data_IF_768244781789
#
_entry.id   IF_768244781789
#
_cell.length_a   1.000
_cell.length_b   1.000
_cell.length_c   1.000
_cell.angle_alpha   90.00
_cell.angle_beta   90.00
_cell.angle_gamma   90.00
#
_symmetry.space_group_name_H-M   'P 1'
#
loop_
_entity.id
_entity.type
_entity.pdbx_description
1 polymer ?
#
# COMPACT_ATOMS: atom_id res chain seq x y z
N UNK A 1 -19.80 23.34 14.96
CA UNK A 1 -19.94 22.51 14.05
C UNK A 1 -18.51 21.37 14.66
N UNK A 2 -18.73 21.05 14.93
CA UNK A 2 -17.64 20.02 15.79
C UNK A 2 -17.00 19.00 14.58
N UNK A 3 -15.64 19.49 14.87
CA UNK A 3 -14.76 18.71 13.75
C UNK A 3 -14.17 16.98 14.24
N UNK A 4 -15.59 16.13 14.14
CA UNK A 4 -15.35 14.83 15.05
C UNK A 4 -14.71 14.05 14.02
N UNK A 5 -13.61 13.97 14.76
CA UNK A 5 -12.35 13.10 14.55
C UNK A 5 -12.61 11.75 14.90
N UNK A 6 -13.81 11.29 14.71
CA UNK A 6 -14.48 9.66 14.96
C UNK A 6 -13.72 8.64 14.12
N UNK A 7 -13.50 7.37 14.96
CA UNK A 7 -12.74 6.40 14.58
C UNK A 7 -13.23 6.06 12.92
N UNK A 8 -13.13 5.99 11.93
CA UNK A 8 -13.64 5.80 10.34
C UNK A 8 -13.16 4.10 10.77
N UNK A 9 -14.51 3.16 10.41
CA UNK A 9 -14.29 1.27 10.18
C UNK A 9 -13.64 1.43 8.57
N UNK A 10 -12.76 1.01 8.99
CA UNK A 10 -12.25 0.23 7.77
C UNK A 10 -12.16 -0.75 6.96
N UNK A 11 -13.09 -0.95 7.00
CA UNK A 11 -14.58 -2.18 6.47
C UNK A 11 -15.00 -2.05 4.85
N UNK A 12 -14.70 -0.30 4.48
CA UNK A 12 -15.43 -0.29 3.48
C UNK A 12 -14.22 0.31 2.00
N UNK A 13 -13.23 -0.16 1.50
CA UNK A 13 -12.52 0.79 0.67
C UNK A 13 -12.53 0.52 -1.20
N UNK A 14 -12.23 1.46 -2.34
CA UNK A 14 -11.93 0.92 -3.74
C UNK A 14 -10.17 1.46 -3.73
N UNK A 15 -9.82 0.64 -4.75
CA UNK A 15 -8.77 0.83 -5.11
C UNK A 15 -9.10 1.46 -6.45
N UNK A 16 -8.08 1.68 -6.85
CA UNK A 16 -8.18 2.81 -8.98
C UNK A 16 -6.43 2.84 -8.80
N UNK A 17 -5.89 1.95 -9.49
CA UNK A 17 -4.80 2.17 -10.47
C UNK A 17 -4.93 2.47 -12.09
N UNK A 18 -5.07 3.77 -12.02
CA UNK A 18 -5.65 4.32 -13.51
C UNK A 18 -6.10 3.80 -14.28
N UNK A 19 -7.29 3.01 -13.79
CA UNK A 19 -8.18 2.19 -14.61
C UNK A 19 -7.58 1.03 -15.50
N UNK A 20 -5.76 0.56 -14.54
CA UNK A 20 -5.28 -0.62 -14.72
C UNK A 20 -5.88 -2.07 -13.89
N UNK A 21 -6.08 -1.41 -12.46
CA UNK A 21 -6.53 -2.22 -11.61
C UNK A 21 -7.62 -1.41 -10.76
N UNK A 22 -9.08 -1.55 -10.69
CA UNK A 22 -10.34 -1.08 -10.34
C UNK A 22 -11.26 -2.01 -9.49
N UNK A 23 -11.29 -1.61 -8.54
CA UNK A 23 -12.74 -2.61 -7.21
C UNK A 23 -12.16 -2.44 -5.99
N UNK A 24 -13.29 -3.49 -5.52
CA UNK A 24 -12.85 -3.70 -4.06
C UNK A 24 -11.75 -4.58 -3.67
N UNK A 25 -11.39 -4.34 -2.48
CA UNK A 25 -10.68 -5.15 -2.39
C UNK A 25 -11.07 -5.96 -0.60
N UNK A 26 -9.87 -6.96 -0.19
CA UNK A 26 -10.48 -7.71 0.75
C UNK A 26 -9.86 -6.86 2.02
N UNK A 27 -8.27 -6.63 2.15
CA UNK A 27 -7.28 -6.01 2.31
C UNK A 27 -6.20 -5.11 1.83
N UNK A 28 -6.01 -3.82 2.49
CA UNK A 28 -4.87 -3.64 1.74
C UNK A 28 -3.57 -2.61 3.16
N UNK A 29 -2.69 -3.10 2.98
CA UNK A 29 -1.76 -2.41 4.15
C UNK A 29 -0.69 -2.13 3.61
N UNK A 30 0.80 -1.73 4.23
CA UNK A 30 1.77 -0.82 3.86
C UNK A 30 1.40 0.46 3.29
N UNK A 31 0.27 1.30 3.78
CA UNK A 31 -0.09 2.36 3.38
C UNK A 31 0.87 3.32 4.31
N UNK A 32 2.18 3.42 4.23
CA UNK A 32 3.46 4.50 4.84
C UNK A 32 4.46 4.89 3.78
N UNK A 33 5.37 5.39 5.35
CA UNK A 33 6.89 5.52 4.91
C UNK A 33 7.51 5.30 5.79
N UNK A 34 8.83 4.87 6.27
CA UNK A 34 10.13 5.11 7.36
C UNK A 34 11.47 5.80 6.90
N UNK A 35 12.23 6.53 7.90
CA UNK A 35 13.04 7.11 7.39
C UNK A 35 13.68 5.96 8.78
N UNK A 36 14.65 5.70 8.09
CA UNK A 36 15.61 4.71 8.61
C UNK A 36 16.48 5.78 10.14
N UNK A 37 16.68 5.22 11.13
CA UNK A 37 16.89 5.91 12.66
C UNK A 37 18.42 5.87 12.43
N UNK A 38 19.29 6.64 12.73
CA UNK A 38 20.74 5.93 12.46
C UNK A 38 21.04 6.86 14.12
N UNK A 39 22.09 5.82 15.02
CA UNK A 39 22.53 6.63 16.20
C UNK A 39 24.17 6.74 16.50
N UNK A 40 24.13 7.58 16.77
CA UNK A 40 25.43 8.13 16.79
C UNK A 40 25.48 8.34 18.55
N UNK A 41 26.85 7.75 18.73
CA UNK A 41 27.35 7.90 20.58
C UNK A 41 28.50 8.63 20.07
N UNK A 42 27.85 9.91 21.06
CA UNK A 42 29.04 11.32 21.29
C UNK A 42 29.58 10.92 22.63
N UNK A 43 30.77 11.64 22.73
CA UNK A 43 31.19 12.37 24.09
C UNK A 43 30.70 13.55 24.11
N UNK A 44 29.90 14.23 25.36
CA UNK A 44 29.40 15.86 25.34
C UNK A 44 31.11 16.28 26.01
N UNK A 45 31.12 17.55 25.82
CA UNK A 45 31.95 18.34 26.75
C UNK A 45 32.29 18.58 28.15
N UNK A 46 31.35 17.50 28.47
CA UNK A 46 31.64 17.29 30.09
C UNK A 46 32.06 15.91 30.62
N UNK A 47 32.39 15.17 29.24
CA UNK A 47 32.46 13.45 29.04
C UNK A 47 31.78 12.53 30.01
N UNK A 48 29.96 12.99 29.62
CA UNK A 48 28.91 12.31 29.43
C UNK A 48 28.70 11.63 28.33
N UNK A 49 28.45 10.29 27.75
CA UNK A 49 27.95 9.47 26.17
C UNK A 49 26.81 9.91 26.44
N UNK A 50 26.46 10.45 25.29
CA UNK A 50 25.43 11.01 24.65
C UNK A 50 24.66 9.99 23.48
N UNK A 51 24.10 9.33 23.29
CA UNK A 51 23.31 8.83 22.16
C UNK A 51 22.71 10.28 21.28
N UNK A 52 22.81 10.51 20.02
CA UNK A 52 22.34 11.39 18.84
C UNK A 52 21.65 10.91 18.05
N UNK A 53 20.68 11.18 17.64
CA UNK A 53 19.72 10.72 16.39
C UNK A 53 19.90 11.42 15.02
N UNK A 54 20.02 10.79 14.00
CA UNK A 54 20.06 11.68 12.76
C UNK A 54 18.98 10.89 11.43
N UNK A 55 17.86 11.46 11.19
CA UNK A 55 17.22 10.63 9.89
C UNK A 55 18.54 10.50 8.85
N UNK A 56 18.06 9.32 8.33
CA UNK A 56 18.53 8.05 7.79
C UNK A 56 17.57 8.20 6.31
N UNK A 57 17.91 7.29 5.38
CA UNK A 57 17.29 6.76 4.33
C UNK A 57 16.24 6.83 4.07
N UNK A 58 15.10 7.35 3.25
CA UNK A 58 13.50 7.63 3.27
C UNK A 58 13.33 6.22 2.51
N UNK A 59 12.45 5.35 3.21
CA UNK A 59 11.84 3.99 2.29
C UNK A 59 10.12 4.29 2.48
N UNK A 60 9.90 4.05 1.30
CA UNK A 60 7.92 3.84 0.85
C UNK A 60 8.18 2.20 1.21
N UNK A 61 6.92 1.75 1.75
CA UNK A 61 6.54 0.61 2.34
C UNK A 61 5.92 -0.20 1.03
N UNK A 62 6.27 -1.77 1.43
CA UNK A 62 5.05 -2.16 -0.26
C UNK A 62 3.70 -1.90 0.25
N UNK A 63 2.71 -1.55 -0.56
CA UNK A 63 1.80 -1.60 -0.49
C UNK A 63 0.81 -3.25 -0.83
N UNK A 64 0.45 -4.15 -0.19
CA UNK A 64 -0.34 -4.92 -0.43
C UNK A 64 -1.51 -5.34 -0.14
N UNK A 65 -2.05 -5.56 -1.39
CA UNK A 65 -3.57 -5.50 -2.29
C UNK A 65 -3.86 -7.26 -1.74
N UNK A 66 -4.95 -7.68 -0.90
CA UNK A 66 -5.59 -8.70 -1.28
C UNK A 66 -7.14 -8.81 -2.30
N UNK A 67 -7.56 -9.71 -2.76
CA UNK A 67 -8.89 -9.54 -3.57
C UNK A 67 -9.54 -11.02 -3.66
N UNK A 68 -9.97 -11.31 -3.31
CA UNK A 68 -10.96 -12.84 -3.83
C UNK A 68 -10.84 -12.91 -5.36
N UNK A 69 -10.64 -14.09 -6.11
CA UNK A 69 -10.56 -14.46 -7.64
C UNK A 69 -12.07 -14.16 -7.60
N UNK A 70 -11.65 -13.52 -8.89
CA UNK A 70 -12.75 -13.25 -9.50
C UNK A 70 -12.37 -13.68 -11.44
N UNK A 71 -12.95 -13.17 -12.17
CA UNK A 71 -13.10 -13.35 -13.92
C UNK A 71 -11.66 -12.42 -14.10
N UNK A 72 -11.67 -11.08 -13.22
CA UNK A 72 -10.79 -10.24 -13.99
C UNK A 72 -9.61 -10.45 -13.48
N UNK A 73 -8.55 -10.32 -14.61
CA UNK A 73 -6.90 -10.92 -15.08
C UNK A 73 -5.90 -9.76 -14.94
N UNK A 74 -6.64 -8.48 -14.50
CA UNK A 74 -6.71 -6.83 -14.21
C UNK A 74 -4.96 -6.97 -13.19
N UNK A 75 -4.39 -7.58 -12.57
CA UNK A 75 -3.74 -8.00 -11.71
C UNK A 75 -2.56 -8.83 -11.65
N UNK A 76 -3.03 -9.48 -12.45
CA UNK A 76 -2.19 -10.52 -13.59
C UNK A 76 -1.39 -10.22 -14.78
N UNK A 77 -2.12 -9.10 -15.18
CA UNK A 77 -1.91 -8.37 -17.07
C UNK A 77 -1.16 -7.53 -16.54
N UNK A 78 -1.28 -6.31 -15.22
CA UNK A 78 -0.38 -5.62 -15.38
C UNK A 78 1.50 -5.83 -14.35
N UNK A 79 1.02 -7.20 -13.77
CA UNK A 79 1.98 -8.00 -13.28
C UNK A 79 2.88 -8.67 -14.57
N UNK A 80 2.73 -8.96 -15.55
CA UNK A 80 3.02 -9.76 -16.80
C UNK A 80 3.87 -8.45 -17.34
N UNK A 81 3.28 -6.93 -17.21
CA UNK A 81 4.19 -5.96 -17.97
C UNK A 81 5.72 -5.84 -17.24
N UNK A 82 5.96 -5.98 -16.23
CA UNK A 82 6.72 -6.06 -15.25
C UNK A 82 7.59 -7.25 -15.82
N UNK A 83 7.26 -8.25 -16.24
CA UNK A 83 7.77 -9.34 -16.04
C UNK A 83 8.30 -9.90 -17.95
N UNK A 84 7.72 -9.24 -18.56
CA UNK A 84 7.83 -8.78 -19.61
C UNK A 84 8.97 -7.38 -19.75
N UNK A 85 9.29 -6.64 -18.63
CA UNK A 85 10.52 -5.58 -19.13
C UNK A 85 10.32 -4.31 -19.31
N UNK A 86 8.67 -4.39 -19.53
CA UNK A 86 8.12 -2.84 -19.95
C UNK A 86 7.55 -2.17 -18.89
N UNK A 87 8.54 -1.89 -17.86
CA UNK A 87 8.91 -0.98 -16.81
C UNK A 87 7.86 0.56 -16.82
N UNK A 88 8.25 1.22 -17.65
CA UNK A 88 7.59 2.00 -18.21
C UNK A 88 6.15 2.36 -18.80
N UNK A 89 5.39 0.94 -18.89
CA UNK A 89 4.56 1.24 -19.04
C UNK A 89 3.58 0.35 -17.78
N UNK A 90 4.76 -0.13 -17.22
CA UNK A 90 4.06 -0.82 -15.62
C UNK A 90 3.87 0.19 -14.71
N UNK A 91 4.58 1.27 -15.03
CA UNK A 91 4.64 2.48 -13.68
C UNK A 91 3.26 3.37 -13.65
N UNK A 92 2.31 2.93 -12.88
CA UNK A 92 0.86 3.61 -12.46
C UNK A 92 0.64 4.31 -11.68
N UNK A 93 -0.26 5.55 -11.75
CA UNK A 93 -0.18 6.22 -10.23
C UNK A 93 -1.79 5.42 -9.69
N UNK A 94 -1.83 5.27 -8.76
CA UNK A 94 -3.05 5.12 -8.09
C UNK A 94 -3.59 6.02 -6.53
N UNK A 95 -4.57 5.43 -6.17
CA UNK A 95 -5.25 5.76 -5.11
C UNK A 95 -6.36 4.62 -4.22
N UNK A 96 -5.79 4.47 -3.33
CA UNK A 96 -7.03 4.10 -1.34
C UNK A 96 -8.07 5.06 -1.58
N UNK A 97 -9.60 4.72 -1.72
CA UNK A 97 -10.47 5.33 -1.41
C UNK A 97 -11.26 4.46 -0.27
N UNK A 98 -11.22 5.73 1.23
CA UNK A 98 -12.10 4.38 2.23
C UNK A 98 -13.53 5.30 2.34
N UNK A 99 -14.27 4.89 2.86
CA UNK A 99 -15.92 5.89 2.54
C UNK A 99 -16.15 5.40 3.83
N UNK A 100 -17.38 6.00 4.32
CA UNK A 100 -17.66 6.21 5.51
C UNK A 100 -18.98 5.26 5.19
N UNK A 101 -20.03 4.91 6.56
CA UNK A 101 -21.43 3.88 6.30
C UNK A 101 -21.91 5.10 5.24
N UNK A 102 -22.52 5.83 5.14
CA UNK A 102 -23.38 6.77 4.47
C UNK A 102 -22.80 6.87 2.82
N UNK A 103 -21.48 6.09 2.61
CA UNK A 103 -20.76 6.13 0.99
C UNK A 103 -19.90 7.22 0.64
N UNK A 104 -19.66 7.99 1.67
CA UNK A 104 -19.17 9.49 1.32
C UNK A 104 -17.81 8.74 1.61
N UNK A 105 -16.59 9.59 0.77
CA UNK A 105 -15.13 9.21 0.88
C UNK A 105 -14.70 9.80 1.88
N UNK A 106 -14.18 9.23 3.20
CA UNK A 106 -13.79 9.80 4.70
C UNK A 106 -12.31 9.70 4.69
N UNK A 107 -11.26 9.05 3.82
CA UNK A 107 -10.15 9.30 3.36
C UNK A 107 -9.65 8.87 2.06
N UNK A 108 -8.53 9.24 1.62
CA UNK A 108 -7.71 8.59 0.38
C UNK A 108 -6.37 9.39 0.94
N UNK A 109 -5.72 7.69 0.32
CA UNK A 109 -3.83 7.65 -0.25
C UNK A 109 -4.15 7.71 -1.59
N UNK A 110 -2.99 8.86 -2.10
CA UNK A 110 -2.43 8.49 -3.20
C UNK A 110 -0.96 8.27 -3.28
N UNK A 111 -0.65 7.55 -4.22
CA UNK A 111 0.51 6.83 -4.55
C UNK A 111 0.69 7.17 -5.85
N UNK A 112 2.31 7.44 -6.16
CA UNK A 112 2.97 7.11 -7.44
C UNK A 112 3.53 6.45 -7.60
N UNK A 113 3.82 6.30 -9.39
CA UNK A 113 5.19 5.65 -9.88
C UNK A 113 5.17 4.01 -9.52
N UNK A 114 4.26 3.42 -9.11
CA UNK A 114 4.12 2.29 -8.47
C UNK A 114 3.75 1.48 -9.49
N UNK A 115 4.27 -0.05 -9.31
CA UNK A 115 4.39 -1.00 -9.93
C UNK A 115 4.26 -2.39 -9.03
N UNK A 116 3.74 -3.66 -9.61
CA UNK A 116 3.70 -4.81 -9.15
C UNK A 116 5.01 -5.77 -8.93
N UNK A 117 5.89 -5.48 -7.79
CA UNK A 117 6.77 -6.73 -7.08
C UNK A 117 6.38 -8.17 -7.17
N UNK A 118 5.10 -8.60 -6.54
CA UNK A 118 4.86 -9.40 -6.84
C UNK A 118 3.29 -10.37 -7.18
N UNK A 119 2.80 -10.59 -7.43
CA UNK A 119 1.45 -11.28 -7.27
C UNK A 119 1.63 -13.27 -7.10
N UNK A 120 0.98 -13.24 -6.28
CA UNK A 120 0.22 -14.49 -5.76
C UNK A 120 -1.24 -14.82 -5.72
N UNK A 121 -1.58 -16.36 -6.68
CA UNK A 121 -2.86 -16.95 -6.62
C UNK A 121 -3.07 -17.70 -5.28
N UNK A 122 -4.39 -18.07 -5.05
CA UNK A 122 -5.07 -18.86 -3.94
C UNK A 122 -4.14 -19.95 -3.90
N UNK A 123 -4.34 -20.53 -2.49
CA UNK A 123 -3.92 -21.98 -1.78
C UNK A 123 -5.25 -22.91 -2.03
N UNK A 124 -5.12 -24.02 -3.42
CA UNK A 124 -6.57 -24.52 -2.97
C UNK A 124 -6.48 -25.86 -2.36
N UNK A 125 -7.28 -25.97 -1.39
CA UNK A 125 -7.67 -27.24 -0.54
C UNK A 125 -8.67 -27.66 -0.76
N UNK A 126 -8.71 -29.22 -1.03
CA UNK A 126 -9.64 -29.77 -1.05
C UNK A 126 -10.81 -30.41 -0.11
N UNK A 127 -10.12 -29.87 1.24
CA UNK A 127 -11.10 -29.97 2.71
C UNK A 127 -11.22 -28.67 3.35
N UNK A 128 -11.20 -27.80 2.73
CA UNK A 128 -11.71 -26.11 2.86
C UNK A 128 -12.23 -25.70 2.31
N UNK A 129 -13.66 -24.59 2.72
CA UNK A 129 -14.48 -24.08 2.24
C UNK A 129 -14.34 -22.51 2.20
N UNK A 130 -12.86 -22.06 2.21
CA UNK A 130 -12.33 -20.70 2.48
C UNK A 130 -12.34 -20.49 0.96
N UNK A 131 -12.74 -18.76 0.12
CA UNK A 131 -13.00 -17.96 -0.64
C UNK A 131 -11.42 -18.34 -1.09
N UNK A 132 -10.81 -18.46 -2.50
CA UNK A 132 -9.53 -18.59 -3.17
C UNK A 132 -9.08 -16.80 -3.03
N UNK A 133 -8.34 -16.05 -2.29
CA UNK A 133 -7.52 -15.03 -2.73
C UNK A 133 -6.23 -15.14 -3.27
N UNK A 134 -6.58 -14.06 -4.26
CA UNK A 134 -5.29 -13.60 -4.43
C UNK A 134 -4.86 -12.42 -4.03
N UNK A 135 -3.39 -12.05 -4.26
CA UNK A 135 -2.32 -10.80 -3.62
C UNK A 135 -1.66 -10.70 -4.50
N UNK A 136 -1.55 -9.44 -4.35
CA UNK A 136 -0.80 -8.40 -5.23
C UNK A 136 0.43 -7.48 -4.55
N UNK A 137 1.52 -7.15 -4.55
CA UNK A 137 2.40 -6.44 -3.52
C UNK A 137 3.11 -5.61 -4.58
N UNK A 138 2.90 -4.43 -4.43
CA UNK A 138 3.49 -2.86 -5.15
C UNK A 138 4.41 -2.22 -4.22
N UNK A 139 5.33 -1.79 -5.58
CA UNK A 139 6.16 -0.34 -5.04
C UNK A 139 5.72 0.27 -5.88
N UNK A 140 5.63 1.88 -4.55
CA UNK A 140 5.68 2.99 -5.02
C UNK A 140 6.47 3.92 -4.33
N UNK A 141 7.30 5.06 -5.22
CA UNK A 141 8.36 5.93 -5.04
C UNK A 141 7.92 7.35 -3.84
N UNK A 142 5.85 7.39 -4.06
CA UNK A 142 5.53 8.10 -2.97
C UNK A 142 4.12 7.87 -2.44
N UNK A 143 3.99 8.52 -1.26
CA UNK A 143 2.31 8.11 -1.20
C UNK A 143 2.14 9.67 -0.39
N UNK A 144 1.01 9.88 -0.32
CA UNK A 144 0.06 10.80 0.48
C UNK A 144 -1.25 10.76 1.05
N UNK A 145 -1.30 11.33 2.27
CA UNK A 145 -3.09 11.01 2.16
C UNK A 145 -3.50 12.53 2.16
N UNK A 146 -4.48 12.52 1.14
CA UNK A 146 -5.37 13.80 0.99
C UNK A 146 -6.91 14.07 1.17
N UNK A 147 -7.22 13.42 2.36
CA UNK A 147 -8.08 13.41 2.86
C UNK A 147 -8.00 12.54 4.57
#
# INVERSE_FOLDING_TARGET
>A
MANDAGILPASHFKVDIQDVVTGYFLECSGLGSEHEVIEHKVISQSGQELTITTNGRLKWEQITLKRGITSSLDMWTWRKQVEEGDIEKARRNGSIIMYNQKGEVSAQWDFRDAWPVKISGPQPKTDSNEIGVEEIVIQHEYITRTI
#
